data_IF_451263429895
#
_entry.id   IF_451263429895
#
_cell.length_a   1.000
_cell.length_b   1.000
_cell.length_c   1.000
_cell.angle_alpha   90.00
_cell.angle_beta   90.00
_cell.angle_gamma   90.00
#
_symmetry.space_group_name_H-M   'P 1'
#
loop_
_entity.id
_entity.type
_entity.pdbx_description
1 polymer ?
#
# COMPACT_ATOMS: atom_id res chain seq x y z
N UNK A 1 13.69 31.27 14.03
CA UNK A 1 12.80 30.40 13.21
C UNK A 1 11.85 29.28 13.74
N UNK A 2 11.06 29.09 12.91
CA UNK A 2 10.15 27.82 13.56
C UNK A 2 10.20 26.83 12.88
N UNK A 3 10.27 25.91 13.80
CA UNK A 3 10.32 24.21 13.31
C UNK A 3 9.44 24.25 11.79
N UNK A 4 10.44 23.22 10.99
CA UNK A 4 9.80 22.87 9.99
C UNK A 4 8.53 22.07 10.16
N UNK A 5 7.68 21.92 9.18
CA UNK A 5 6.64 21.56 9.59
C UNK A 5 6.63 19.77 9.81
N UNK A 6 6.14 18.99 9.96
CA UNK A 6 5.86 17.39 10.56
C UNK A 6 6.01 17.04 8.82
N UNK A 7 6.87 16.18 8.21
CA UNK A 7 6.40 15.60 6.95
C UNK A 7 5.43 14.52 7.21
N UNK A 8 4.41 14.94 6.53
CA UNK A 8 3.63 13.45 6.36
C UNK A 8 3.05 13.44 4.72
N UNK A 9 2.69 12.09 4.94
CA UNK A 9 2.10 11.26 4.04
C UNK A 9 1.14 12.22 2.80
N UNK A 10 1.64 11.99 1.59
CA UNK A 10 0.96 12.67 0.43
C UNK A 10 -0.49 11.86 0.20
N UNK A 11 -0.54 10.78 0.60
CA UNK A 11 -1.43 9.85 0.38
C UNK A 11 -1.97 9.08 -0.62
N UNK A 12 -1.78 7.89 -1.18
CA UNK A 12 -1.92 6.78 -1.85
C UNK A 12 -1.91 7.07 -3.53
N UNK A 13 -2.51 7.77 -3.69
CA UNK A 13 -3.21 8.35 -4.96
C UNK A 13 -1.95 9.15 -5.80
N UNK A 14 -1.63 10.42 -4.90
CA UNK A 14 -0.74 11.15 -5.19
C UNK A 14 0.61 10.91 -4.88
N UNK A 15 1.08 9.41 -4.31
CA UNK A 15 2.19 8.42 -4.13
C UNK A 15 2.58 8.42 -5.93
N UNK A 16 4.12 7.97 -6.03
CA UNK A 16 4.03 7.80 -7.12
C UNK A 16 3.53 6.13 -7.69
N UNK A 17 3.36 6.78 -9.52
CA UNK A 17 2.47 5.72 -9.84
C UNK A 17 0.87 5.26 -9.16
N UNK A 18 0.70 6.10 -8.60
CA UNK A 18 -0.76 5.85 -7.66
C UNK A 18 -0.54 4.58 -6.09
N UNK A 19 0.54 4.90 -5.94
CA UNK A 19 0.69 3.68 -4.75
C UNK A 19 1.85 2.71 -4.78
N UNK A 20 2.67 3.08 -5.81
CA UNK A 20 3.44 1.47 -6.37
C UNK A 20 5.00 2.48 -5.77
N UNK A 21 4.92 1.94 -4.09
CA UNK A 21 5.70 2.31 -3.13
C UNK A 21 5.83 1.94 -2.42
N UNK A 22 6.36 1.21 -0.98
CA UNK A 22 6.91 0.71 -0.03
C UNK A 22 5.50 1.53 1.01
N UNK A 23 5.17 2.66 0.89
CA UNK A 23 3.98 3.51 1.89
C UNK A 23 2.56 3.36 1.59
N UNK A 24 2.41 2.99 0.14
CA UNK A 24 1.21 2.65 -0.77
C UNK A 24 1.00 1.32 -1.08
N UNK A 25 1.74 0.41 -0.74
CA UNK A 25 1.87 -0.75 -0.49
C UNK A 25 1.21 -1.10 1.18
N UNK A 26 1.68 -0.51 2.24
CA UNK A 26 1.16 -0.40 3.36
C UNK A 26 0.15 -0.50 3.50
N UNK A 27 -0.64 1.10 3.10
CA UNK A 27 -2.42 1.55 2.92
C UNK A 27 -3.04 0.09 2.07
N UNK A 28 -2.69 -0.04 0.93
CA UNK A 28 -3.14 -1.60 0.57
C UNK A 28 -3.33 -2.60 1.28
N UNK A 29 -2.06 -3.07 1.87
CA UNK A 29 -2.60 -4.10 2.98
C UNK A 29 -3.10 -3.73 3.79
N UNK A 30 -3.54 -2.84 4.23
CA UNK A 30 -4.16 -2.27 5.99
C UNK A 30 -5.58 -2.44 4.91
N UNK A 31 -6.25 -1.90 3.42
CA UNK A 31 -7.40 -2.02 3.36
C UNK A 31 -7.86 -3.91 2.87
N UNK A 32 -6.59 -4.24 2.43
CA UNK A 32 -7.22 -5.64 2.62
C UNK A 32 -7.43 -6.51 3.89
N UNK A 33 -6.67 -6.17 5.26
CA UNK A 33 -7.09 -6.34 5.92
C UNK A 33 -8.08 -5.68 6.93
N UNK A 34 -8.57 -5.23 6.00
CA UNK A 34 -9.63 -4.38 6.96
C UNK A 34 -9.40 -3.52 8.21
N UNK A 35 -8.33 -2.81 8.12
CA UNK A 35 -7.52 -2.13 9.21
C UNK A 35 -7.91 -0.28 8.65
N UNK A 36 -7.98 -0.30 7.87
CA UNK A 36 -8.67 0.61 7.10
C UNK A 36 -9.89 0.51 6.33
N UNK A 37 -10.75 1.14 6.17
CA UNK A 37 -11.65 1.44 4.62
C UNK A 37 -10.51 2.04 3.36
N UNK A 38 -11.44 1.18 2.38
CA UNK A 38 -10.94 1.36 1.30
C UNK A 38 -10.74 3.42 0.75
N UNK A 39 -11.93 4.24 1.60
CA UNK A 39 -11.80 5.45 1.25
C UNK A 39 -10.54 6.13 2.02
N UNK A 40 -9.91 5.49 2.98
CA UNK A 40 -8.65 6.01 3.45
C UNK A 40 -7.33 5.80 2.82
N UNK A 41 -7.03 7.52 2.56
CA UNK A 41 -5.68 7.37 1.83
C UNK A 41 -4.60 7.39 2.40
N UNK A 42 -4.56 7.89 3.42
CA UNK A 42 -3.56 7.82 4.66
C UNK A 42 -2.52 9.60 4.19
N UNK A 43 -3.39 10.09 3.52
CA UNK A 43 -3.01 11.58 3.22
C UNK A 43 -2.80 12.06 4.49
N UNK A 44 -1.68 13.43 4.47
CA UNK A 44 -1.93 13.86 6.14
C UNK A 44 -1.51 13.14 7.39
N UNK A 45 -1.27 11.70 7.18
CA UNK A 45 -0.78 11.05 8.22
C UNK A 45 0.73 11.49 8.45
N UNK A 46 1.13 11.57 9.54
CA UNK A 46 2.64 11.30 10.08
C UNK A 46 3.48 9.90 9.96
N UNK A 47 4.76 10.34 9.65
CA UNK A 47 4.95 9.40 10.28
C UNK A 47 5.12 8.12 10.95
N UNK A 48 4.55 8.76 12.07
CA UNK A 48 4.87 7.34 13.33
C UNK A 48 3.26 6.86 13.37
N UNK A 49 2.31 7.55 12.67
CA UNK A 49 1.28 7.12 12.18
C UNK A 49 1.08 6.40 11.15
N UNK A 50 2.08 5.97 9.80
CA UNK A 50 2.49 5.33 9.72
C UNK A 50 2.83 3.93 9.55
N UNK A 51 3.66 4.13 11.00
CA UNK A 51 4.38 3.20 11.27
C UNK A 51 3.99 2.27 11.97
N UNK A 52 2.85 2.80 12.80
CA UNK A 52 1.88 2.51 13.75
C UNK A 52 0.99 1.34 12.99
N UNK A 53 0.74 2.16 11.83
CA UNK A 53 -0.27 1.15 11.04
C UNK A 53 0.77 -0.31 10.18
N UNK A 54 2.04 0.20 10.15
CA UNK A 54 3.01 -1.02 9.33
C UNK A 54 2.72 -2.05 10.37
N UNK A 55 3.04 -1.61 11.39
CA UNK A 55 2.95 -3.02 13.14
C UNK A 55 1.88 -3.87 12.71
N UNK A 56 0.38 -3.30 12.72
CA UNK A 56 -0.53 -3.87 12.49
C UNK A 56 -1.01 -4.47 11.26
N UNK A 57 -0.37 -4.15 10.12
CA UNK A 57 -0.18 -5.01 9.04
C UNK A 57 0.96 -6.27 9.22
N UNK A 58 2.01 -5.93 9.43
CA UNK A 58 2.84 -6.88 9.72
C UNK A 58 2.07 -8.11 10.54
N UNK A 59 1.18 -7.62 11.61
CA UNK A 59 1.03 -8.52 12.61
C UNK A 59 -0.31 -9.40 11.80
N UNK A 60 -1.30 -8.85 11.10
CA UNK A 60 -2.20 -9.38 10.31
C UNK A 60 -1.18 -10.60 9.55
N UNK A 61 -0.30 -10.19 8.51
CA UNK A 61 0.50 -11.11 7.69
C UNK A 61 1.00 -12.03 8.41
N UNK A 62 1.87 -11.68 9.99
CA UNK A 62 2.35 -12.83 10.59
C UNK A 62 1.12 -14.10 11.00
N UNK A 63 -0.14 -13.70 10.73
CA UNK A 63 -1.25 -14.73 10.89
C UNK A 63 -1.54 -16.03 9.84
N UNK A 64 -0.67 -15.36 9.24
CA UNK A 64 -0.84 -16.13 7.42
C UNK A 64 0.73 -16.73 6.84
N UNK A 65 1.64 -16.71 7.23
CA UNK A 65 2.95 -16.85 7.13
C UNK A 65 3.41 -16.23 6.45
N UNK A 66 3.31 -14.92 5.99
CA UNK A 66 3.27 -13.62 5.20
C UNK A 66 3.33 -14.30 3.79
N UNK A 67 2.55 -15.43 3.34
CA UNK A 67 2.44 -15.59 1.67
C UNK A 67 1.05 -14.87 1.49
N UNK A 68 0.50 -14.36 0.38
CA UNK A 68 -0.47 -14.47 0.08
C UNK A 68 -1.32 -15.79 0.10
N UNK A 69 -1.12 -17.35 -0.28
CA UNK A 69 -1.35 -18.59 -0.37
C UNK A 69 -2.23 -18.78 1.05
N UNK A 70 -1.32 -18.21 2.09
CA UNK A 70 -1.95 -18.57 2.94
C UNK A 70 -3.24 -17.93 3.84
N UNK A 71 -3.72 -16.59 2.94
CA UNK A 71 -4.56 -15.62 3.49
C UNK A 71 -5.94 -16.82 3.13
N UNK A 72 -7.22 -16.76 3.90
CA UNK A 72 -8.78 -17.36 3.95
C UNK A 72 -8.80 -16.69 2.29
N UNK A 73 -9.47 -17.47 1.46
CA UNK A 73 -10.32 -17.28 0.08
C UNK A 73 -10.74 -15.46 0.33
N UNK A 74 -11.70 -15.23 1.39
CA UNK A 74 -12.04 -14.17 1.41
C UNK A 74 -11.33 -12.79 1.20
N UNK A 75 -10.13 -13.45 2.05
CA UNK A 75 -8.95 -12.26 2.40
C UNK A 75 -7.99 -12.10 1.15
N UNK A 76 -7.62 -13.06 0.22
CA UNK A 76 -7.16 -13.62 -1.03
C UNK A 76 -8.11 -12.90 -2.04
N UNK A 77 -8.84 -12.93 -2.21
CA UNK A 77 -9.87 -11.74 -3.56
C UNK A 77 -9.75 -10.60 -3.05
N UNK A 78 -10.23 -9.79 -1.98
CA UNK A 78 -9.94 -8.94 -1.86
C UNK A 78 -8.80 -7.87 -2.32
N UNK A 79 -7.42 -9.15 -1.64
CA UNK A 79 -6.01 -8.38 -2.07
C UNK A 79 -5.55 -8.46 -3.61
N UNK A 80 -6.48 -9.78 -4.12
CA UNK A 80 -6.22 -9.50 -5.63
C UNK A 80 -6.83 -8.37 -6.43
N UNK A 81 -7.73 -8.24 -6.00
CA UNK A 81 -8.82 -6.90 -6.51
C UNK A 81 -8.29 -5.79 -6.56
N UNK A 82 -7.69 -5.48 -4.91
CA UNK A 82 -6.93 -4.30 -4.91
C UNK A 82 -5.13 -3.75 -5.41
N UNK A 83 -4.88 -5.19 -5.57
CA UNK A 83 -3.78 -5.10 -5.85
C UNK A 83 -3.93 -5.21 -7.59
N UNK A 84 -5.02 -5.49 -7.86
CA UNK A 84 -5.14 -5.44 -9.80
C UNK A 84 -5.74 -3.84 -10.02
N UNK A 85 -6.34 -3.33 -9.35
CA UNK A 85 -6.63 -2.36 -9.34
C UNK A 85 -5.25 -0.84 -9.54
N UNK A 86 -4.70 -1.54 -8.99
CA UNK A 86 -3.54 -0.62 -8.17
C UNK A 86 -2.31 -0.99 -9.29
N UNK A 87 -2.46 -2.24 -10.01
CA UNK A 87 -1.36 -2.21 -11.02
C UNK A 87 -2.27 -1.23 -12.93
N UNK A 88 -3.84 -1.32 -12.63
CA UNK A 88 -3.88 -0.97 -13.91
C UNK A 88 -3.67 0.66 -13.08
N UNK A 89 -4.08 1.43 -11.94
CA UNK A 89 -4.19 2.57 -12.14
C UNK A 89 -2.26 3.10 -12.66
N UNK A 90 -1.73 2.22 -11.83
CA UNK A 90 -0.14 2.60 -12.39
C UNK A 90 0.47 2.45 -13.64
N UNK A 91 0.08 1.94 -14.35
CA UNK A 91 0.09 1.61 -15.47
C UNK A 91 -0.74 2.80 -16.54
N UNK A 92 -1.82 3.60 -16.14
CA UNK A 92 -1.88 4.40 -16.92
C UNK A 92 -1.05 5.69 -16.50
N UNK A 93 -0.49 5.60 -15.38
CA UNK A 93 0.12 6.88 -15.02
C UNK A 93 1.81 6.42 -15.57
N UNK A 94 1.78 5.02 -16.05
CA UNK A 94 3.45 4.91 -17.39
C UNK A 94 4.08 4.11 -16.50
N UNK A 95 3.98 3.89 -15.19
CA UNK A 95 4.33 2.38 -14.84
C UNK A 95 4.74 0.78 -15.82
N UNK A 96 5.91 0.85 -15.65
CA UNK A 96 5.87 -0.47 -16.60
C UNK A 96 6.46 -0.98 -16.13
N UNK A 97 6.24 -2.49 -15.46
CA UNK A 97 7.42 -3.93 -14.89
C UNK A 97 8.22 -4.30 -15.72
N UNK A 98 8.03 -4.42 -17.03
CA UNK A 98 8.21 -5.31 -17.97
C UNK A 98 9.76 -4.59 -18.55
N UNK A 99 9.89 -3.21 -18.34
CA UNK A 99 10.32 -2.82 -19.06
C UNK A 99 11.99 -2.72 -18.16
N UNK A 100 12.17 -3.35 -17.02
CA UNK A 100 13.46 -3.87 -16.10
C UNK A 100 13.82 -5.10 -16.71
N UNK A 101 12.69 -5.93 -17.08
CA UNK A 101 13.13 -7.44 -17.34
C UNK A 101 13.66 -7.16 -18.60
N UNK A 102 13.54 -5.97 -19.52
CA UNK A 102 14.09 -6.06 -20.84
C UNK A 102 15.32 -5.62 -21.12
N UNK A 103 15.55 -5.14 -20.00
CA UNK A 103 17.69 -4.58 -19.57
C UNK A 103 18.65 -5.11 -19.49
N UNK A 104 18.27 -6.71 -19.28
CA UNK A 104 19.07 -7.64 -19.44
C UNK A 104 19.62 -8.37 -20.82
#
# INVERSE_FOLDING_TARGET
GKAPAERTYVGIYDDQYGGMTSLGGLVKDAWVFGLLPETETCQGWTHGAMETLGQKVQAEWDKYGYRVNGLPDAIRQVHQRIHSEAIARARAQGWDPGSEEDEE
#
